data_IF_207788001160
#
_entry.id   IF_207788001160
#
_cell.length_a   1.000
_cell.length_b   1.000
_cell.length_c   1.000
_cell.angle_alpha   90.00
_cell.angle_beta   90.00
_cell.angle_gamma   90.00
#
_symmetry.space_group_name_H-M   'P 1'
#
loop_
_entity.id
_entity.type
_entity.pdbx_description
1 polymer ?
#
# COMPACT_ATOMS: atom_id res chain seq x y z
N UNK A 1 12.83 -0.24 20.49
CA UNK A 1 12.72 -1.58 19.57
C UNK A 1 11.64 -1.50 18.79
N UNK A 2 10.28 -1.73 19.70
CA UNK A 2 8.66 -1.87 18.88
C UNK A 2 8.41 -1.33 17.81
N UNK A 3 9.30 0.51 17.69
CA UNK A 3 9.29 1.52 16.93
C UNK A 3 9.81 1.27 16.17
N UNK A 4 10.89 0.84 15.76
CA UNK A 4 12.05 0.57 15.25
C UNK A 4 11.53 -0.40 13.59
N UNK A 5 11.11 -1.68 14.94
CA UNK A 5 10.38 -3.09 13.99
C UNK A 5 9.01 -2.72 13.11
N UNK A 6 8.30 -2.39 13.47
CA UNK A 6 6.82 -1.43 13.17
C UNK A 6 6.92 -0.23 11.62
N UNK A 7 6.81 -0.45 10.43
CA UNK A 7 6.77 -0.10 9.27
C UNK A 7 5.25 -0.01 9.17
N UNK A 8 5.22 1.35 8.04
CA UNK A 8 3.76 1.41 7.31
C UNK A 8 3.43 0.34 6.22
N UNK A 9 4.45 -0.36 5.89
CA UNK A 9 4.52 -1.87 5.68
C UNK A 9 3.85 -3.05 6.27
N UNK A 10 3.74 -2.88 7.60
CA UNK A 10 2.79 -3.96 8.68
C UNK A 10 1.85 -3.45 8.55
N UNK A 11 1.50 -2.07 8.28
CA UNK A 11 -0.13 -1.77 8.95
C UNK A 11 -0.47 -2.30 7.73
N UNK A 12 -0.30 -1.70 6.48
CA UNK A 12 -0.94 -1.32 4.77
C UNK A 12 -0.88 -2.37 4.56
N UNK A 13 0.22 -2.59 4.39
CA UNK A 13 0.76 -4.04 3.35
C UNK A 13 0.62 -5.27 3.63
N UNK A 14 0.27 -6.09 5.56
CA UNK A 14 0.09 -7.07 5.95
C UNK A 14 -1.29 -6.96 5.74
N UNK A 15 -2.15 -5.94 5.96
CA UNK A 15 -3.53 -5.67 5.70
C UNK A 15 -4.23 -6.06 4.43
N UNK A 16 -2.90 -5.26 3.67
CA UNK A 16 -4.18 -5.83 1.96
C UNK A 16 -3.78 -7.71 1.72
N UNK A 17 -3.10 -8.20 1.88
CA UNK A 17 -2.43 -9.15 1.66
C UNK A 17 -3.02 -10.11 2.26
N UNK A 18 -3.63 -9.66 4.12
CA UNK A 18 -4.45 -10.16 5.00
C UNK A 18 -5.78 -10.51 4.01
N UNK A 19 -6.11 -9.65 3.62
CA UNK A 19 -7.82 -9.63 2.93
C UNK A 19 -7.52 -10.24 1.58
N UNK A 20 -6.19 -10.45 0.68
CA UNK A 20 -6.39 -11.19 -0.17
C UNK A 20 -6.03 -12.56 -0.04
N UNK A 21 -5.51 -13.19 0.89
CA UNK A 21 -5.04 -14.64 0.99
C UNK A 21 -5.40 -14.78 2.60
N UNK A 22 -5.85 -13.82 3.59
CA UNK A 22 -6.61 -14.78 4.90
C UNK A 22 -5.31 -14.69 6.03
N UNK A 23 -5.48 -15.73 6.73
CA UNK A 23 -4.21 -15.67 7.90
C UNK A 23 -3.13 -16.07 8.09
N UNK A 24 -2.91 -16.78 6.30
CA UNK A 24 -1.35 -17.30 6.24
C UNK A 24 -0.37 -16.76 5.88
N UNK A 25 -0.49 -15.12 5.73
CA UNK A 25 0.36 -14.19 6.11
C UNK A 25 0.92 -14.30 7.76
N UNK A 26 0.22 -14.29 8.62
CA UNK A 26 0.86 -14.66 9.82
C UNK A 26 1.89 -15.53 10.24
N UNK A 27 1.94 -16.08 9.22
CA UNK A 27 3.14 -17.33 9.37
C UNK A 27 4.86 -16.78 9.28
N UNK A 28 4.71 -15.85 8.31
CA UNK A 28 5.85 -14.97 8.43
C UNK A 28 6.37 -14.68 9.50
N UNK A 29 5.41 -14.06 10.24
CA UNK A 29 5.74 -13.30 11.66
C UNK A 29 5.86 -14.36 12.72
N UNK A 30 5.47 -15.36 12.78
CA UNK A 30 5.52 -16.80 13.88
C UNK A 30 6.66 -17.02 13.13
N UNK A 31 6.99 -17.23 12.20
CA UNK A 31 8.66 -17.62 11.86
C UNK A 31 9.45 -17.08 12.23
N UNK A 32 9.82 -15.67 12.48
CA UNK A 32 10.31 -14.89 13.01
C UNK A 32 10.78 -14.98 14.41
N UNK A 33 9.48 -15.57 15.15
CA UNK A 33 9.96 -15.62 16.52
C UNK A 33 10.80 -16.93 16.66
N UNK A 34 10.80 -18.10 15.88
CA UNK A 34 11.62 -18.92 15.77
C UNK A 34 13.30 -18.33 15.19
N UNK A 35 13.31 -17.72 14.44
CA UNK A 35 14.26 -17.15 14.03
C UNK A 35 15.37 -16.63 15.36
N UNK A 36 14.08 -15.27 15.89
CA UNK A 36 14.86 -14.83 17.23
C UNK A 36 15.32 -15.54 18.01
N UNK A 37 14.49 -16.72 18.81
CA UNK A 37 15.10 -17.68 19.60
C UNK A 37 16.09 -18.20 18.99
N UNK A 38 16.35 -18.59 17.58
CA UNK A 38 17.79 -19.33 17.37
C UNK A 38 18.90 -18.66 17.39
N UNK A 39 18.62 -17.12 17.36
CA UNK A 39 19.55 -16.14 17.52
C UNK A 39 20.12 -16.26 18.32
N UNK A 40 19.00 -15.75 19.17
CA UNK A 40 19.41 -15.60 21.05
C UNK A 40 20.63 -16.78 21.81
N UNK A 41 19.63 -17.80 21.28
CA UNK A 41 20.89 -19.23 21.90
C UNK A 41 21.61 -19.83 21.27
N UNK A 42 21.64 -19.57 20.08
CA UNK A 42 23.46 -20.20 19.16
C UNK A 42 24.24 -18.98 19.21
N UNK A 43 23.23 -17.79 18.52
CA UNK A 43 24.34 -16.50 17.94
C UNK A 43 24.71 -16.00 18.63
N UNK A 44 24.52 -15.41 19.80
CA UNK A 44 24.51 -14.12 20.55
C UNK A 44 25.52 -14.79 21.69
N UNK A 45 26.09 -16.19 22.03
CA UNK A 45 26.70 -16.54 23.05
C UNK A 45 27.64 -16.25 21.82
N UNK A 46 27.69 -16.66 20.78
CA UNK A 46 29.40 -16.60 19.92
C UNK A 46 29.60 -15.59 19.72
N UNK A 47 28.87 -14.40 19.15
CA UNK A 47 29.36 -13.00 18.92
C UNK A 47 29.68 -12.56 20.67
N UNK A 48 29.39 -12.52 21.70
CA UNK A 48 29.46 -12.18 23.18
C UNK A 48 30.88 -12.86 23.31
N UNK A 49 31.40 -13.81 22.86
CA UNK A 49 32.53 -14.46 23.15
C UNK A 49 33.66 -14.15 22.13
N UNK A 50 33.16 -13.12 20.71
CA UNK A 50 34.51 -12.42 19.85
C UNK A 50 33.92 -11.21 19.97
N UNK A 51 33.26 -10.79 21.12
CA UNK A 51 33.37 -9.33 21.46
C UNK A 51 32.72 -8.55 19.87
N UNK A 52 32.44 -9.15 19.46
CA UNK A 52 31.70 -8.25 18.08
C UNK A 52 30.41 -7.64 18.00
N UNK A 53 29.97 -6.74 17.84
CA UNK A 53 28.62 -5.64 17.71
C UNK A 53 28.08 -5.83 16.65
N UNK A 54 27.95 -6.13 15.48
CA UNK A 54 27.94 -6.23 13.90
C UNK A 54 28.17 -7.20 13.19
N UNK A 55 26.97 -7.78 12.43
CA UNK A 55 27.43 -8.61 11.36
C UNK A 55 28.75 -8.65 10.61
N UNK A 56 28.84 -7.45 10.26
CA UNK A 56 29.96 -7.15 9.14
C UNK A 56 31.12 -6.98 9.86
N UNK A 57 31.00 -7.11 11.48
CA UNK A 57 32.52 -7.22 12.34
C UNK A 57 32.68 -8.91 12.20
N UNK A 58 31.68 -9.31 12.61
CA UNK A 58 31.95 -11.28 12.37
C UNK A 58 32.41 -11.35 11.23
N UNK A 59 31.93 -10.58 10.04
CA UNK A 59 32.81 -11.51 8.77
C UNK A 59 33.75 -10.92 8.62
N UNK A 60 34.26 -9.82 9.23
CA UNK A 60 36.11 -9.68 8.89
C UNK A 60 36.47 -10.30 9.72
N UNK A 61 35.74 -10.70 10.87
CA UNK A 61 36.90 -12.17 11.79
C UNK A 61 37.10 -13.18 11.37
N UNK A 62 35.94 -14.14 10.46
CA UNK A 62 36.09 -14.93 10.54
C UNK A 62 36.61 -14.82 8.97
N UNK A 63 36.38 -13.91 7.85
CA UNK A 63 36.62 -14.37 6.30
C UNK A 63 37.98 -13.40 6.38
N UNK A 64 37.34 -12.30 5.82
CA UNK A 64 38.61 -10.91 5.59
C UNK A 64 37.58 -9.63 5.54
N UNK A 65 37.95 -8.51 5.06
CA UNK A 65 37.66 -6.89 4.89
C UNK A 65 36.97 -6.80 3.90
N UNK A 66 37.44 -7.82 2.72
CA UNK A 66 36.51 -7.29 1.54
C UNK A 66 34.94 -7.87 1.47
N UNK A 67 34.59 -9.00 2.80
CA UNK A 67 33.52 -10.12 3.04
C UNK A 67 32.90 -8.72 3.62
N UNK A 68 33.87 -8.16 4.81
CA UNK A 68 33.02 -6.70 5.35
C UNK A 68 32.66 -5.35 4.72
N UNK A 69 33.38 -5.31 3.58
CA UNK A 69 32.85 -4.35 2.91
C UNK A 69 31.92 -4.71 2.01
N UNK A 70 31.52 -5.90 1.32
CA UNK A 70 30.59 -6.37 0.36
C UNK A 70 29.29 -6.68 1.35
N UNK A 71 28.99 -7.15 2.30
CA UNK A 71 27.91 -6.84 3.16
C UNK A 71 27.67 -5.85 3.64
N UNK A 72 28.25 -4.62 4.06
CA UNK A 72 27.99 -3.89 4.41
C UNK A 72 26.99 -3.21 3.21
N UNK A 73 28.16 -2.77 1.73
CA UNK A 73 27.24 -2.64 0.42
C UNK A 73 25.82 -3.00 0.21
N UNK A 74 25.74 -4.36 0.16
CA UNK A 74 24.44 -5.39 -0.17
C UNK A 74 23.69 -4.32 0.83
N UNK A 75 24.00 -4.14 2.48
CA UNK A 75 23.12 -4.03 3.24
C UNK A 75 22.34 -2.38 3.11
N UNK A 76 23.31 -2.34 2.75
CA UNK A 76 22.74 -0.34 2.30
C UNK A 76 22.15 -0.10 1.38
N UNK A 77 22.55 -1.26 -0.08
CA UNK A 77 21.84 -1.05 -1.12
C UNK A 77 19.94 -2.11 -0.48
N UNK A 78 20.21 -3.10 -0.20
CA UNK A 78 18.94 -2.98 0.27
C UNK A 78 17.93 -2.47 1.38
N UNK A 79 18.57 -1.49 2.17
CA UNK A 79 18.31 -0.58 3.21
C UNK A 79 17.27 0.55 2.13
N UNK A 80 18.14 1.47 1.31
CA UNK A 80 17.72 2.13 0.31
C UNK A 80 16.74 1.92 -0.67
N UNK A 81 16.83 0.49 -1.54
CA UNK A 81 15.96 0.33 -2.53
C UNK A 81 14.30 -0.63 -1.85
N UNK A 82 14.57 -1.54 -0.60
CA UNK A 82 14.13 -2.29 -0.51
C UNK A 82 12.81 -1.34 1.03
N UNK A 83 13.94 -1.20 1.75
CA UNK A 83 13.31 -0.26 2.77
C UNK A 83 12.55 0.73 2.82
N UNK A 84 13.45 1.87 2.02
CA UNK A 84 12.93 2.93 2.11
C UNK A 84 11.68 3.71 1.19
N UNK A 85 11.57 2.51 -0.09
CA UNK A 85 10.90 2.92 -0.91
C UNK A 85 9.31 3.06 -0.35
N UNK A 86 8.85 2.00 -0.11
CA UNK A 86 7.43 1.26 0.30
C UNK A 86 7.04 2.05 1.55
N UNK A 87 8.13 2.59 2.86
CA UNK A 87 7.87 3.78 3.73
C UNK A 87 7.15 5.40 2.60
N UNK A 88 8.62 5.74 1.32
CA UNK A 88 7.54 6.84 1.19
C UNK A 88 6.38 6.54 0.29
N UNK A 89 6.41 5.38 -0.37
CA UNK A 89 5.31 5.12 -1.16
C UNK A 89 3.99 5.27 -0.32
N UNK A 90 4.27 5.15 0.94
CA UNK A 90 2.68 4.93 1.39
C UNK A 90 2.32 6.05 1.96
N UNK A 91 3.89 7.20 2.90
CA UNK A 91 3.46 7.67 3.14
C UNK A 91 3.52 8.68 2.99
N UNK A 92 3.69 9.20 1.29
CA UNK A 92 3.58 10.28 0.19
C UNK A 92 1.95 9.95 -0.47
N UNK A 93 1.64 8.95 -0.20
CA UNK A 93 -0.09 8.57 -0.69
C UNK A 93 -1.09 8.94 0.33
N UNK A 94 -0.43 8.92 1.81
CA UNK A 94 -1.36 8.98 2.87
C UNK A 94 -1.52 10.76 3.17
N UNK A 95 0.05 11.35 2.41
CA UNK A 95 -0.43 13.32 2.91
C UNK A 95 -1.43 13.40 1.13
N UNK A 96 -1.25 12.87 0.23
CA UNK A 96 -1.79 13.13 -0.73
C UNK A 96 -3.36 13.11 -0.37
N UNK A 97 -3.91 12.05 -0.08
CA UNK A 97 -5.02 12.00 0.29
C UNK A 97 -5.74 13.01 1.29
N UNK A 98 -4.59 13.10 2.24
CA UNK A 98 -5.21 14.57 3.17
C UNK A 98 -5.03 15.72 2.66
N UNK A 99 -4.23 16.22 1.81
CA UNK A 99 -3.96 17.48 0.93
C UNK A 99 -5.38 17.27 -0.37
N UNK A 100 -5.82 16.15 -0.53
CA UNK A 100 -7.02 16.42 -2.39
C UNK A 100 -8.29 16.74 -1.57
N UNK A 101 -8.63 16.38 0.20
CA UNK A 101 -9.93 15.87 0.85
C UNK A 101 -10.39 14.76 0.36
N UNK A 102 -11.66 14.83 0.08
CA UNK A 102 -12.30 13.90 0.00
C UNK A 102 -12.24 13.61 -1.78
N UNK A 103 -11.54 12.75 -1.99
CA UNK A 103 -11.50 12.65 -3.41
C UNK A 103 -12.12 11.48 -4.02
N UNK A 104 -13.39 10.68 -3.23
CA UNK A 104 -14.29 9.76 -3.20
C UNK A 104 -13.81 8.53 -3.48
N UNK A 105 -14.72 7.91 -4.18
CA UNK A 105 -14.30 6.19 -4.51
C UNK A 105 -14.35 6.14 -6.19
N UNK A 106 -13.76 5.21 -6.64
CA UNK A 106 -13.43 4.88 -8.02
C UNK A 106 -14.57 3.88 -8.42
N UNK A 107 -15.65 4.52 -9.40
CA UNK A 107 -16.40 3.25 -9.89
C UNK A 107 -15.49 1.89 -10.16
N UNK A 108 -15.97 1.12 -10.46
CA UNK A 108 -16.15 -0.38 -10.63
C UNK A 108 -17.21 -1.00 -11.15
N UNK A 109 -17.32 -1.20 -12.54
CA UNK A 109 -17.65 -2.24 -13.27
C UNK A 109 -17.02 -3.45 -14.01
N UNK A 110 -18.37 -4.63 -13.86
CA UNK A 110 -17.75 -5.85 -14.67
C UNK A 110 -18.71 -5.75 -15.82
N UNK A 111 -17.73 -6.79 -17.23
CA UNK A 111 -18.00 -6.62 -18.27
C UNK A 111 -19.10 -8.33 -18.42
N UNK A 112 -20.48 -7.95 -18.65
CA UNK A 112 -21.19 -8.90 -19.31
C UNK A 112 -21.29 -9.76 -20.33
N UNK A 113 -20.80 -10.81 -20.95
CA UNK A 113 -20.36 -11.40 -22.11
C UNK A 113 -21.91 -11.88 -22.19
N UNK A 114 -22.15 -11.92 -24.16
CA UNK A 114 -23.21 -12.45 -24.67
C UNK A 114 -22.91 -14.04 -24.76
N UNK A 115 -24.39 -15.52 -24.86
CA UNK A 115 -23.86 -16.74 -25.06
C UNK A 115 -23.05 -17.06 -26.29
N UNK A 116 -22.65 -15.75 -27.59
CA UNK A 116 -22.14 -15.88 -28.77
C UNK A 116 -20.62 -14.96 -28.00
N UNK A 117 -19.88 -14.82 -27.03
CA UNK A 117 -18.18 -14.19 -26.81
C UNK A 117 -18.42 -13.13 -26.77
N UNK A 118 -19.37 -11.89 -27.26
CA UNK A 118 -19.53 -10.75 -27.70
C UNK A 118 -20.13 -9.75 -25.90
N UNK A 119 -19.22 -8.82 -26.08
CA UNK A 119 -19.58 -7.66 -25.22
C UNK A 119 -21.26 -7.72 -25.11
N UNK A 120 -21.69 -8.11 -24.05
CA UNK A 120 -23.55 -7.36 -24.29
C UNK A 120 -24.01 -6.42 -23.63
N UNK A 121 -23.33 -6.48 -22.07
CA UNK A 121 -23.52 -5.50 -21.31
C UNK A 121 -22.82 -4.92 -20.15
N UNK A 122 -22.06 -3.50 -19.71
CA UNK A 122 -21.34 -3.07 -18.78
C UNK A 122 -22.44 -3.20 -17.10
N UNK A 123 -22.33 -3.75 -16.42
CA UNK A 123 -22.71 -4.06 -14.92
C UNK A 123 -22.10 -3.26 -14.33
N UNK A 124 -22.53 -2.40 -13.92
CA UNK A 124 -21.91 -1.04 -12.55
C UNK A 124 -22.14 -1.99 -11.32
N UNK A 125 -21.41 -2.21 -10.21
CA UNK A 125 -21.38 -2.60 -9.33
C UNK A 125 -21.30 -2.12 -8.21
N UNK A 126 -20.45 -0.67 -8.42
CA UNK A 126 -20.26 0.30 -7.46
C UNK A 126 -20.23 1.97 -8.37
N UNK A 127 -21.46 2.49 -8.52
CA UNK A 127 -21.13 3.72 -9.30
C UNK A 127 -19.37 4.44 -8.75
N UNK A 128 -19.08 4.55 -7.99
CA UNK A 128 -17.91 5.52 -7.02
C UNK A 128 -18.85 6.53 -6.26
N UNK A 129 -17.90 7.84 -6.25
CA UNK A 129 -18.05 9.24 -5.83
C UNK A 129 -17.54 9.96 -6.50
N UNK A 130 -17.82 11.03 -5.99
CA UNK A 130 -17.36 12.71 -6.27
C UNK A 130 -16.61 13.07 -7.88
N UNK A 131 -17.51 11.94 -8.89
CA UNK A 131 -17.48 12.50 -10.18
C UNK A 131 -17.66 13.61 -10.77
N UNK A 132 -17.10 14.88 -11.04
CA UNK A 132 -17.80 15.95 -12.12
C UNK A 132 -17.97 15.87 -12.89
N UNK A 133 -17.01 15.17 -14.03
CA UNK A 133 -17.07 14.95 -15.03
C UNK A 133 -17.66 13.52 -15.36
N UNK A 134 -18.08 12.83 -16.71
CA UNK A 134 -18.14 11.89 -16.71
C UNK A 134 -16.35 10.74 -17.11
N UNK A 135 -16.37 9.69 -16.49
CA UNK A 135 -15.34 9.27 -16.69
C UNK A 135 -15.02 8.69 -18.23
N UNK A 136 -13.94 8.63 -18.54
CA UNK A 136 -13.59 7.64 -19.85
C UNK A 136 -13.74 6.59 -19.21
N UNK A 137 -13.68 5.63 -20.23
CA UNK A 137 -14.11 4.41 -20.06
C UNK A 137 -13.22 3.43 -20.58
N UNK A 138 -12.63 2.38 -19.97
CA UNK A 138 -11.29 1.89 -20.47
C UNK A 138 -11.81 -0.04 -20.22
N UNK A 139 -11.44 -0.12 -21.71
CA UNK A 139 -11.13 -2.09 -21.53
C UNK A 139 -9.99 -2.64 -21.78
N UNK A 140 -9.53 -3.39 -20.52
CA UNK A 140 -7.92 -3.69 -20.34
C UNK A 140 -7.13 -2.61 -20.23
N UNK A 141 -7.06 -1.68 -20.00
CA UNK A 141 -5.92 -0.13 -19.55
C UNK A 141 -5.78 0.57 -21.30
N UNK A 142 -6.98 0.23 -22.35
CA UNK A 142 -6.95 1.01 -23.53
C UNK A 142 -8.60 1.58 -23.21
N UNK A 143 -8.35 2.65 -23.62
CA UNK A 143 -9.46 3.76 -24.03
C UNK A 143 -10.22 3.51 -24.93
N UNK A 144 -11.72 3.51 -24.81
CA UNK A 144 -12.44 2.67 -25.99
C UNK A 144 -13.85 4.19 -26.29
N UNK A 145 -13.82 4.70 -27.74
CA UNK A 145 -14.75 5.45 -27.92
C UNK A 145 -16.29 5.13 -27.85
N UNK A 146 -16.41 3.42 -28.09
CA UNK A 146 -17.67 2.84 -28.06
C UNK A 146 -18.82 2.83 -27.03
N UNK A 147 -17.95 3.17 -25.94
CA UNK A 147 -18.34 3.52 -24.48
C UNK A 147 -18.49 4.88 -24.29
N UNK A 148 -19.53 5.35 -23.40
CA UNK A 148 -19.45 6.08 -22.47
C UNK A 148 -20.17 5.98 -21.04
N UNK A 149 -20.25 6.68 -20.13
CA UNK A 149 -20.21 6.58 -19.02
C UNK A 149 -21.38 7.81 -18.71
N UNK A 150 -22.32 7.44 -18.17
CA UNK A 150 -23.58 8.89 -17.41
C UNK A 150 -23.56 8.56 -15.93
N UNK A 151 -23.77 9.95 -15.99
CA UNK A 151 -23.44 10.26 -13.91
C UNK A 151 -24.83 10.68 -13.56
N UNK A 152 -25.14 10.11 -12.50
CA UNK A 152 -26.25 10.71 -11.43
C UNK A 152 -25.52 11.30 -10.45
N UNK A 153 -25.91 12.24 -9.83
CA UNK A 153 -25.47 12.55 -8.72
C UNK A 153 -23.61 12.75 -8.09
N UNK A 154 -23.31 12.46 -8.96
CA UNK A 154 -21.48 12.42 -8.81
C UNK A 154 -21.17 11.37 -8.61
N UNK A 155 -22.13 10.10 -9.45
CA UNK A 155 -21.28 8.46 -9.55
C UNK A 155 -22.32 8.43 -11.15
N UNK A 156 -21.51 7.00 -11.52
CA UNK A 156 -21.95 6.10 -12.54
C UNK A 156 -22.71 5.71 -12.39
N UNK A 157 -24.11 6.26 -13.09
CA UNK A 157 -24.99 5.32 -13.39
C UNK A 157 -25.10 3.97 -14.08
N UNK A 158 -24.56 4.63 -15.00
CA UNK A 158 -24.69 3.49 -15.94
C UNK A 158 -23.53 3.78 -17.52
N UNK A 159 -23.39 2.65 -17.95
CA UNK A 159 -22.27 2.64 -19.40
C UNK A 159 -23.79 2.58 -20.37
N UNK A 160 -23.26 3.17 -21.59
CA UNK A 160 -24.33 3.28 -22.57
C UNK A 160 -22.84 2.69 -23.96
N UNK A 161 -23.76 1.91 -24.55
CA UNK A 161 -22.72 1.27 -25.58
C UNK A 161 -23.23 2.31 -26.65
N UNK A 162 -22.01 3.00 -27.80
CA UNK A 162 -22.77 3.89 -28.75
C UNK A 162 -22.82 3.53 -30.05
N UNK A 163 -22.18 2.10 -30.03
CA UNK A 163 -21.52 1.36 -31.14
C UNK A 163 -21.79 0.13 -31.18
N UNK A 164 -21.70 -0.94 -31.98
CA UNK A 164 -21.18 -2.86 -31.70
C UNK A 164 -19.72 -2.34 -31.39
N UNK A 165 -19.88 -3.38 -30.04
CA UNK A 165 -18.59 -3.81 -29.81
C UNK A 165 -17.81 -4.60 -30.82
N UNK A 166 -16.34 -3.98 -31.07
CA UNK A 166 -15.80 -4.59 -32.29
C UNK A 166 -15.19 -6.42 -31.64
N UNK A 167 -14.93 -7.01 -32.75
CA UNK A 167 -14.98 -8.34 -32.72
C UNK A 167 -13.82 -8.92 -32.03
N UNK A 168 -12.70 -7.95 -32.05
CA UNK A 168 -11.51 -7.96 -31.20
C UNK A 168 -11.46 -8.30 -29.60
N UNK A 169 -12.76 -8.22 -28.81
CA UNK A 169 -12.99 -8.52 -27.53
C UNK A 169 -13.58 -9.68 -27.60
N UNK A 170 -13.75 -10.54 -27.93
CA UNK A 170 -14.90 -12.34 -28.10
C UNK A 170 -13.87 -12.82 -27.28
N UNK A 171 -13.76 -13.24 -26.04
CA UNK A 171 -13.77 -14.93 -25.63
C UNK A 171 -12.30 -14.58 -24.52
N UNK A 172 -12.27 -13.20 -24.30
CA UNK A 172 -11.27 -12.63 -23.06
C UNK A 172 -11.59 -12.00 -22.21
N UNK A 173 -11.42 -12.31 -21.01
CA UNK A 173 -11.90 -11.68 -19.59
C UNK A 173 -11.58 -9.94 -20.17
N UNK A 174 -12.21 -9.73 -19.51
CA UNK A 174 -12.52 -8.14 -19.78
C UNK A 174 -12.39 -7.28 -18.76
N UNK A 175 -11.40 -6.54 -17.96
CA UNK A 175 -11.09 -5.68 -17.01
C UNK A 175 -11.70 -4.73 -17.65
N UNK A 176 -13.15 -3.73 -17.10
CA UNK A 176 -13.44 -2.62 -16.89
C UNK A 176 -13.06 -1.87 -16.33
N UNK A 177 -12.06 -0.49 -16.43
CA UNK A 177 -11.98 0.50 -15.71
C UNK A 177 -12.30 1.95 -16.26
N UNK A 178 -11.99 2.77 -15.22
CA UNK A 178 -12.49 4.44 -15.52
C UNK A 178 -11.53 4.76 -15.13
N UNK A 179 -11.14 6.46 -15.81
CA UNK A 179 -10.37 7.16 -15.93
C UNK A 179 -10.60 8.57 -16.25
N UNK A 180 -9.97 9.75 -15.39
CA UNK A 180 -10.73 11.10 -15.27
C UNK A 180 -12.01 11.26 -14.33
N UNK A 181 -12.19 12.14 -14.43
CA UNK A 181 -13.63 12.56 -14.57
C UNK A 181 -13.71 12.88 -12.93
N UNK A 182 -12.81 13.20 -11.84
CA UNK A 182 -12.75 13.76 -10.68
C UNK A 182 -13.55 15.73 -10.78
N UNK A 183 -13.98 15.27 -9.59
CA UNK A 183 -14.74 16.92 -9.19
C UNK A 183 -13.61 17.76 -9.41
N UNK A 184 -12.50 17.66 -8.48
CA UNK A 184 -11.71 18.91 -8.33
C UNK A 184 -10.41 18.73 -9.72
N UNK A 185 -10.21 17.75 -10.15
CA UNK A 185 -9.15 17.12 -11.03
C UNK A 185 -9.82 16.42 -12.22
N UNK A 186 -10.17 16.97 -13.41
CA UNK A 186 -10.76 15.99 -14.00
C UNK A 186 -9.97 15.19 -15.07
N UNK A 187 -8.79 15.24 -14.86
CA UNK A 187 -7.63 14.79 -15.23
C UNK A 187 -7.72 13.35 -14.74
N UNK A 188 -7.72 12.75 -13.38
CA UNK A 188 -7.54 11.88 -12.80
C UNK A 188 -9.28 11.69 -11.98
N UNK A 189 -8.98 9.95 -11.75
CA UNK A 189 -10.48 9.11 -11.49
C UNK A 189 -10.10 9.65 -9.70
N UNK A 190 -11.23 9.47 -9.13
CA UNK A 190 -11.57 9.60 -7.63
C UNK A 190 -11.07 8.85 -7.09
N UNK A 191 -10.08 8.78 -6.06
CA UNK A 191 -9.32 8.21 -5.61
C UNK A 191 -8.03 7.71 -5.91
N UNK A 192 -7.79 8.12 -7.46
CA UNK A 192 -6.45 8.20 -7.39
C UNK A 192 -5.66 9.41 -7.22
N UNK A 193 -4.21 9.37 -7.45
CA UNK A 193 -3.22 9.83 -6.49
C UNK A 193 -2.81 11.09 -7.52
N UNK A 194 -3.00 12.45 -6.97
CA UNK A 194 -2.39 13.55 -8.47
C UNK A 194 -0.78 13.22 -8.23
N UNK A 195 -0.26 12.96 -9.27
CA UNK A 195 0.85 12.73 -9.11
C UNK A 195 2.07 14.11 -8.57
N UNK A 196 1.57 15.50 -8.82
CA UNK A 196 2.13 16.80 -8.43
C UNK A 196 2.11 16.46 -6.19
N UNK A 197 1.21 15.98 -5.88
CA UNK A 197 1.21 15.89 -4.49
C UNK A 197 1.97 14.73 -3.97
N UNK A 198 1.80 13.80 -4.50
CA UNK A 198 2.69 12.60 -4.65
C UNK A 198 3.90 13.04 -4.82
N UNK A 199 4.49 13.61 -5.35
CA UNK A 199 5.66 13.58 -5.40
C UNK A 199 6.26 14.91 -4.29
N UNK A 200 5.60 16.08 -4.04
CA UNK A 200 5.61 16.94 -3.06
C UNK A 200 5.48 16.34 -1.61
N UNK A 201 4.35 15.16 -1.57
CA UNK A 201 4.95 14.75 -0.28
C UNK A 201 6.02 14.08 -0.08
N UNK A 202 6.30 13.13 -1.21
CA UNK A 202 7.75 12.56 -0.99
C UNK A 202 9.15 13.35 -0.46
N UNK A 203 8.86 14.17 -1.56
CA UNK A 203 10.23 15.58 -0.97
C UNK A 203 9.87 15.91 0.69
N UNK A 204 8.73 16.16 1.00
CA UNK A 204 8.64 17.09 2.57
C UNK A 204 8.96 15.80 3.65
N UNK A 205 8.77 14.59 3.04
CA UNK A 205 8.83 13.92 4.00
C UNK A 205 10.26 13.41 4.39
N UNK A 206 10.91 13.43 3.37
CA UNK A 206 12.31 13.36 2.71
C UNK A 206 13.25 14.32 3.60
N UNK A 207 12.72 15.33 3.08
CA UNK A 207 13.39 16.48 4.14
C UNK A 207 12.91 16.65 5.70
N UNK A 208 12.09 16.77 5.84
CA UNK A 208 11.71 16.77 7.60
C UNK A 208 12.39 15.55 8.59
N UNK A 209 12.67 13.96 7.34
CA UNK A 209 12.84 13.08 8.29
C UNK A 209 14.17 13.05 7.79
N UNK A 210 15.08 13.74 6.87
CA UNK A 210 16.92 13.77 6.72
C UNK A 210 17.10 15.14 7.66
N UNK A 211 16.29 15.90 8.01
CA UNK A 211 16.24 17.34 8.75
C UNK A 211 16.54 16.63 10.56
N UNK A 212 15.56 15.83 10.86
CA UNK A 212 15.70 15.77 12.32
C UNK A 212 16.72 14.64 12.83
N UNK A 213 17.09 13.54 11.69
CA UNK A 213 18.23 12.53 11.34
C UNK A 213 19.61 13.45 11.80
N UNK A 214 20.17 14.20 10.72
CA UNK A 214 21.24 15.05 10.87
C UNK A 214 21.60 16.20 11.92
N UNK A 215 19.87 16.55 12.79
CA UNK A 215 20.41 17.76 13.79
C UNK A 215 20.09 16.96 14.98
N UNK A 216 19.84 15.71 15.30
CA UNK A 216 19.78 14.87 16.10
C UNK A 216 20.03 13.61 16.41
N UNK A 217 20.80 13.46 15.03
CA UNK A 217 21.18 11.48 15.45
C UNK A 217 20.65 10.77 15.78
N UNK A 218 21.29 9.99 16.53
CA UNK A 218 20.67 8.74 16.53
C UNK A 218 19.65 8.84 18.24
N UNK A 219 19.95 10.36 18.92
CA UNK A 219 19.32 10.24 20.01
C UNK A 219 17.65 10.80 19.75
N UNK A 220 17.68 11.30 18.71
CA UNK A 220 16.35 12.03 18.13
C UNK A 220 15.80 10.46 17.55
N UNK A 221 16.39 9.64 16.46
CA UNK A 221 15.34 9.02 16.25
C UNK A 221 14.63 8.20 17.21
N UNK A 222 15.78 7.62 18.31
CA UNK A 222 15.04 7.01 19.49
C UNK A 222 14.12 7.38 20.10
N UNK A 223 13.97 8.80 20.24
CA UNK A 223 13.09 9.84 21.19
C UNK A 223 11.47 9.50 20.04
N UNK A 224 12.03 9.31 18.93
CA UNK A 224 10.78 9.61 18.29
C UNK A 224 10.25 8.25 17.69
N UNK A 225 11.00 7.15 17.70
CA UNK A 225 10.45 5.84 17.30
C UNK A 225 9.67 5.12 18.66
N UNK A 226 9.99 6.18 20.18
CA UNK A 226 9.24 5.62 21.47
C UNK A 226 7.46 6.23 21.36
N UNK A 227 7.48 7.85 20.48
CA UNK A 227 6.18 8.45 20.22
C UNK A 227 6.04 7.86 19.23
N UNK A 228 6.39 7.21 18.11
CA UNK A 228 5.53 6.33 17.01
C UNK A 228 5.12 5.32 17.72
N UNK A 229 5.49 4.76 18.80
CA UNK A 229 5.36 3.11 19.06
C UNK A 229 3.65 3.07 19.83
N UNK A 230 3.60 4.48 20.65
CA UNK A 230 2.69 4.65 21.55
C UNK A 230 1.84 5.26 20.75
N UNK A 231 1.80 6.01 19.92
CA UNK A 231 0.67 6.73 18.56
C UNK A 231 0.37 5.11 17.59
N UNK A 232 1.39 4.22 17.44
CA UNK A 232 0.86 3.14 16.36
C UNK A 232 0.03 1.76 17.56
N UNK A 233 0.44 1.87 18.65
CA UNK A 233 -0.90 1.23 19.78
C UNK A 233 -2.08 1.67 19.76
N UNK A 234 -1.88 3.38 19.99
CA UNK A 234 -3.47 3.92 20.11
C UNK A 234 -3.93 3.75 19.01
N UNK A 235 -3.55 4.07 17.97
CA UNK A 235 -4.51 3.60 16.44
C UNK A 235 -4.57 2.47 16.06
N UNK A 236 -4.10 1.46 16.59
CA UNK A 236 -4.39 0.20 16.44
C UNK A 236 -5.44 -0.41 17.16
N UNK A 237 -5.21 0.20 18.28
CA UNK A 237 -6.80 -0.22 19.42
C UNK A 237 -7.76 0.48 18.59
N UNK A 238 -7.57 2.06 18.01
CA UNK A 238 -8.88 2.36 18.25
C UNK A 238 -9.57 2.03 16.64
N UNK A 239 -8.82 1.41 15.67
CA UNK A 239 -9.17 0.65 14.40
C UNK A 239 -9.70 -0.45 14.80
N UNK A 240 -9.25 -1.06 15.31
CA UNK A 240 -9.68 -2.83 16.16
C UNK A 240 -11.48 -2.54 16.35
N UNK A 241 -11.39 -1.11 17.69
CA UNK A 241 -12.99 -0.55 18.30
C UNK A 241 -13.78 -0.86 17.09
N UNK A 242 -13.40 0.31 15.82
CA UNK A 242 -13.94 1.24 14.90
C UNK A 242 -14.49 -0.20 13.89
N UNK A 243 -13.40 -0.97 13.74
CA UNK A 243 -13.40 -1.94 12.99
C UNK A 243 -14.94 -3.41 13.00
N UNK A 244 -14.88 -3.39 14.83
CA UNK A 244 -15.90 -4.58 15.45
C UNK A 244 -16.98 -3.51 15.78
N UNK A 245 -17.15 -2.32 15.69
CA UNK A 245 -18.59 -1.49 16.53
C UNK A 245 -18.96 -1.54 14.80
N UNK A 246 -18.53 -2.08 13.48
CA UNK A 246 -19.39 -1.98 12.25
C UNK A 246 -20.24 -3.02 12.51
N UNK A 247 -22.24 -2.76 12.22
CA UNK A 247 -22.69 -3.85 12.12
C UNK A 247 -23.16 -4.70 11.20
N UNK A 248 -22.15 -4.48 10.33
CA UNK A 248 -21.99 -5.62 8.77
C UNK A 248 -20.87 -6.57 9.35
N UNK A 249 -20.07 -6.50 10.21
CA UNK A 249 -19.11 -7.48 10.80
C UNK A 249 -20.06 -8.03 11.86
N UNK A 250 -20.69 -7.64 12.73
CA UNK A 250 -21.77 -8.33 14.31
C UNK A 250 -21.24 -8.39 15.26
N UNK A 251 -20.21 -7.36 15.17
CA UNK A 251 -19.49 -7.32 16.57
C UNK A 251 -18.69 -8.52 16.94
N UNK A 252 -18.09 -8.06 18.45
CA UNK A 252 -16.97 -9.22 18.65
C UNK A 252 -17.80 -10.28 19.30
N UNK A 253 -19.42 -10.37 19.33
CA UNK A 253 -19.91 -12.03 19.32
C UNK A 253 -20.22 -12.87 18.39
N UNK A 254 -19.27 -12.11 17.03
CA UNK A 254 -19.34 -12.79 15.73
C UNK A 254 -18.26 -14.03 15.32
N UNK A 255 -17.14 -13.06 16.30
CA UNK A 255 -15.81 -13.73 16.56
C UNK A 255 -15.53 -15.30 17.41
N UNK A 256 -16.44 -15.54 18.47
CA UNK A 256 -16.61 -16.37 18.89
C UNK A 256 -17.25 -17.30 18.73
#
# INVERSE_FOLDING_TARGET
IFGSNVSANHIVGMMGVGFAVGFAQSHFEITAIAGLLMLCYFFLPVYRKLNVYTLSDYLSRRYDDRSRFSYALIMVIIMVVIQMVPGFYIGSRSINILLQGDTGRKAVAEAVAAPDGKLSEIKILHGGEAYGTAPKVLINNKEVDFLEASLLDGQVEKVVMNTSAPEAYQGIPLSISFSGGNLENPAISPGDVDPFNYQLGILIMALITGAYVIIGGLKAVIITDVIQSVLLLLAGLLVAFITFSQPEIGGWVSLM
#
